data_IF_471673649214
#
_entry.id   IF_471673649214
#
_cell.length_a   1.000
_cell.length_b   1.000
_cell.length_c   1.000
_cell.angle_alpha   90.00
_cell.angle_beta   90.00
_cell.angle_gamma   90.00
#
_symmetry.space_group_name_H-M   'P 1'
#
loop_
_entity.id
_entity.type
_entity.pdbx_description
1 polymer ?
#
# COMPACT_ATOMS: atom_id res chain seq x y z
N UNK A 1 9.26 -18.90 6.16
CA UNK A 1 8.01 -18.30 5.50
C UNK A 1 7.77 -17.44 4.24
N UNK A 2 7.41 -18.46 2.91
CA UNK A 2 7.35 -16.98 1.98
C UNK A 2 5.89 -16.48 2.37
N UNK A 3 6.17 -15.35 2.57
CA UNK A 3 5.10 -14.97 1.92
C UNK A 3 5.21 -14.34 0.54
N UNK A 4 3.72 -15.21 -0.16
CA UNK A 4 3.75 -14.83 -1.55
C UNK A 4 3.50 -13.41 -1.99
N UNK A 5 3.83 -13.31 -3.39
CA UNK A 5 4.16 -12.28 -4.10
C UNK A 5 3.20 -10.97 -4.06
N UNK A 6 3.72 -10.06 -2.83
CA UNK A 6 3.16 -8.86 -2.32
C UNK A 6 1.93 -8.15 -3.24
N UNK A 7 2.08 -8.03 -4.76
CA UNK A 7 1.15 -8.03 -5.65
C UNK A 7 -0.07 -8.84 -5.89
N UNK A 8 -0.24 -10.08 -5.09
CA UNK A 8 -1.14 -11.06 -5.35
C UNK A 8 -1.90 -11.01 -3.66
N UNK A 9 -0.91 -10.71 -2.57
CA UNK A 9 -2.20 -10.21 -1.50
C UNK A 9 -2.32 -8.70 -1.64
N UNK A 10 -1.82 -8.11 -2.43
CA UNK A 10 -2.09 -6.72 -2.48
C UNK A 10 -3.66 -7.19 -3.15
N UNK A 11 -3.61 -7.44 -4.35
CA UNK A 11 -4.67 -8.34 -5.24
C UNK A 11 -6.11 -8.63 -4.37
N UNK A 12 -5.73 -9.67 -3.42
CA UNK A 12 -6.54 -9.83 -2.91
C UNK A 12 -7.39 -8.73 -1.72
N UNK A 13 -6.66 -7.93 -1.18
CA UNK A 13 -6.84 -6.75 -0.02
C UNK A 13 -7.60 -5.72 -0.78
N UNK A 14 -6.83 -5.63 -2.15
CA UNK A 14 -8.13 -4.49 -3.01
C UNK A 14 -9.38 -5.02 -3.47
N UNK A 15 -9.30 -6.26 -3.55
CA UNK A 15 -10.70 -7.38 -3.62
C UNK A 15 -12.23 -6.62 -2.97
N UNK A 16 -11.37 -6.05 -2.04
CA UNK A 16 -12.85 -5.79 -0.89
C UNK A 16 -13.21 -4.41 -1.03
N UNK A 17 -14.20 -3.75 -1.13
CA UNK A 17 -14.60 -2.22 -1.55
C UNK A 17 -13.75 -1.40 -0.14
N UNK A 18 -12.42 -0.73 -0.49
CA UNK A 18 -11.76 0.17 0.63
C UNK A 18 -12.38 1.47 0.70
N UNK A 19 -12.97 1.51 2.11
CA UNK A 19 -13.74 2.87 2.49
C UNK A 19 -13.02 3.65 1.55
N UNK A 20 -13.40 5.02 1.39
CA UNK A 20 -12.31 6.18 1.04
C UNK A 20 -12.32 6.40 2.69
N UNK A 21 -11.51 7.55 3.12
CA UNK A 21 -11.26 8.08 4.09
C UNK A 21 -12.00 9.07 4.19
N UNK A 22 -12.05 9.77 5.79
CA UNK A 22 -12.93 10.75 6.05
C UNK A 22 -12.55 12.28 4.74
N UNK A 23 -11.67 12.51 4.41
CA UNK A 23 -11.18 12.92 3.12
C UNK A 23 -11.92 12.89 1.47
N UNK A 24 -12.21 11.84 1.85
CA UNK A 24 -12.52 10.87 0.45
C UNK A 24 -11.63 10.41 -0.22
N UNK A 25 -10.39 10.72 0.01
CA UNK A 25 -9.62 9.68 -0.72
C UNK A 25 -9.35 8.67 -0.84
N UNK A 26 -9.04 8.00 -1.64
CA UNK A 26 -8.39 6.21 -1.74
C UNK A 26 -6.88 5.79 -0.86
N UNK A 27 -7.22 4.46 -0.25
CA UNK A 27 -6.26 3.91 0.53
C UNK A 27 -5.36 4.43 -0.49
N UNK A 28 -5.01 4.00 -1.73
CA UNK A 28 -3.96 4.09 -2.52
C UNK A 28 -3.28 5.81 -2.70
N UNK A 29 -4.78 6.72 -2.58
CA UNK A 29 -3.75 8.22 -2.64
C UNK A 29 -3.17 8.58 -1.62
N UNK A 30 -4.16 8.31 -0.41
CA UNK A 30 -3.11 8.02 1.16
C UNK A 30 -1.60 7.78 0.98
N UNK A 31 -1.42 6.65 0.47
CA UNK A 31 -0.27 5.78 0.81
C UNK A 31 0.80 6.73 -0.22
N UNK A 32 0.44 7.04 -2.04
CA UNK A 32 1.03 8.22 -2.60
C UNK A 32 1.43 9.57 -1.31
N UNK A 33 0.77 9.83 -0.59
CA UNK A 33 0.68 10.98 0.21
C UNK A 33 2.11 10.64 0.83
N UNK A 34 1.88 9.15 1.68
CA UNK A 34 2.43 8.69 2.69
C UNK A 34 3.89 8.90 2.13
N UNK A 35 4.18 8.08 1.14
CA UNK A 35 5.87 8.26 0.29
C UNK A 35 5.83 9.49 0.49
N UNK A 36 5.61 10.16 -0.64
CA UNK A 36 5.68 11.77 -0.41
C UNK A 36 6.26 12.35 0.74
N UNK A 37 5.54 12.01 1.66
CA UNK A 37 5.98 12.61 3.24
C UNK A 37 7.35 12.25 3.28
N UNK A 38 7.26 10.95 3.43
CA UNK A 38 8.27 9.98 4.34
C UNK A 38 9.60 9.49 2.92
N UNK A 39 9.12 9.68 2.25
CA UNK A 39 10.36 9.42 0.84
C UNK A 39 10.37 7.60 0.87
N UNK A 40 9.65 7.44 0.92
CA UNK A 40 9.34 5.95 0.73
C UNK A 40 8.80 5.44 -0.63
N UNK A 41 10.01 5.72 -1.36
CA UNK A 41 9.62 6.02 -3.36
C UNK A 41 9.90 4.89 -3.78
N UNK A 42 9.93 4.01 -4.42
CA UNK A 42 10.31 3.40 -5.31
C UNK A 42 11.72 3.13 -5.74
N UNK A 43 12.31 4.09 -6.17
CA UNK A 43 13.79 4.66 -6.18
C UNK A 43 14.54 4.64 -5.20
N UNK A 44 13.97 4.66 -4.05
CA UNK A 44 15.29 4.98 -2.77
C UNK A 44 15.20 3.59 -2.33
N UNK A 45 13.52 2.80 -1.94
CA UNK A 45 13.61 1.73 -1.56
C UNK A 45 13.56 0.02 -2.21
N UNK A 46 13.66 0.55 -3.56
CA UNK A 46 13.26 -0.82 -4.30
C UNK A 46 11.75 -1.29 -4.63
N UNK A 47 11.69 -2.33 -5.87
CA UNK A 47 10.04 -3.10 -6.59
C UNK A 47 9.95 -3.79 -4.92
N UNK A 48 10.59 -4.00 -4.43
CA UNK A 48 10.44 -5.83 -3.30
C UNK A 48 9.58 -4.21 -2.08
N UNK A 49 10.38 -3.46 -1.46
CA UNK A 49 10.58 -3.04 -0.69
C UNK A 49 8.93 -2.13 -0.42
N UNK A 50 8.85 -1.80 -1.94
CA UNK A 50 7.72 -0.96 -1.98
C UNK A 50 6.73 -1.67 -2.29
N UNK A 51 6.42 -2.41 -2.37
CA UNK A 51 5.49 -3.66 -2.72
C UNK A 51 4.97 -3.73 -1.31
N UNK A 52 5.61 -4.42 -0.52
CA UNK A 52 5.79 -4.49 1.07
C UNK A 52 5.19 -3.54 2.08
N UNK A 53 5.97 -2.38 1.72
CA UNK A 53 5.17 -1.23 2.38
C UNK A 53 4.07 -0.66 1.99
N UNK A 54 3.51 -0.96 0.68
CA UNK A 54 2.26 -0.58 0.19
C UNK A 54 1.35 -1.29 0.54
N UNK A 55 1.68 -2.84 0.98
CA UNK A 55 0.77 -4.54 1.60
C UNK A 55 0.31 -3.79 2.95
N UNK A 56 1.72 -3.46 3.60
CA UNK A 56 1.48 -3.01 4.88
C UNK A 56 0.41 -2.04 5.36
N UNK A 57 0.85 -0.91 4.81
CA UNK A 57 -0.20 0.29 4.92
C UNK A 57 -1.28 -0.19 4.34
N UNK A 58 -1.95 -0.59 3.42
CA UNK A 58 -3.18 -1.16 3.26
C UNK A 58 -3.94 -1.62 4.21
N UNK A 59 -2.99 -2.81 4.14
CA UNK A 59 -3.25 -4.13 5.54
C UNK A 59 -3.94 -3.40 7.12
N UNK A 60 -3.36 -2.18 7.25
CA UNK A 60 -3.54 -1.85 8.42
C UNK A 60 -4.35 -0.65 8.81
N UNK A 61 -5.08 -0.58 7.45
CA UNK A 61 -6.42 0.31 7.78
C UNK A 61 -7.88 -0.17 7.17
N UNK A 62 -7.48 -1.63 7.61
CA UNK A 62 -8.42 -2.94 7.39
C UNK A 62 -9.19 -2.87 8.75
#
# INVERSE_FOLDING_TARGET
MSFGDPDEILAGILSRPLKPNELGHTALEDFEHFCAYTGCSLERIGPEAFAWAKLAFLSARD
#
